data_IF_286623371763
#
_entry.id   IF_286623371763
#
_cell.length_a   1.000
_cell.length_b   1.000
_cell.length_c   1.000
_cell.angle_alpha   90.00
_cell.angle_beta   90.00
_cell.angle_gamma   90.00
#
_symmetry.space_group_name_H-M   'P 1'
#
loop_
_entity.id
_entity.type
_entity.pdbx_description
1 polymer ?
#
# COMPACT_ATOMS: atom_id res chain seq x y z
N UNK A 1 -16.32 -19.78 5.36
CA UNK A 1 -14.82 -18.97 6.23
C UNK A 1 -14.93 -17.42 5.70
N UNK A 2 -15.06 -16.43 6.55
CA UNK A 2 -15.84 -15.20 6.61
C UNK A 2 -14.50 -13.97 6.12
N UNK A 3 -13.60 -14.68 4.66
CA UNK A 3 -13.27 -13.32 4.17
C UNK A 3 -13.69 -12.49 3.64
N UNK A 4 -15.19 -12.47 3.24
CA UNK A 4 -16.07 -12.06 2.04
C UNK A 4 -16.59 -10.54 2.86
N UNK A 5 -16.55 -10.78 4.15
CA UNK A 5 -16.51 -9.24 5.43
C UNK A 5 -15.25 -8.40 5.53
N UNK A 6 -14.34 -9.09 5.27
CA UNK A 6 -13.27 -8.16 5.31
C UNK A 6 -13.08 -7.39 3.92
N UNK A 7 -12.57 -5.73 3.92
CA UNK A 7 -12.54 -4.65 2.96
C UNK A 7 -11.29 -4.52 2.41
N UNK A 8 -10.74 -3.86 1.43
CA UNK A 8 -9.08 -3.18 0.89
C UNK A 8 -8.63 -4.62 1.09
N UNK A 9 -7.61 -4.65 1.35
CA UNK A 9 -6.49 -5.29 1.45
C UNK A 9 -5.85 -6.22 2.64
N UNK A 10 -7.12 -6.21 3.63
CA UNK A 10 -7.26 -7.20 5.01
C UNK A 10 -8.37 -8.67 3.89
N UNK A 11 -8.80 -8.54 3.40
CA UNK A 11 -9.70 -9.79 1.92
C UNK A 11 -8.11 -10.66 1.47
N UNK A 12 -7.66 -9.41 1.13
CA UNK A 12 -6.20 -10.69 0.65
C UNK A 12 -5.66 -11.23 1.77
N UNK A 13 -5.23 -10.52 2.36
CA UNK A 13 -4.38 -11.22 3.91
C UNK A 13 -5.18 -12.30 4.67
N UNK A 14 -6.67 -12.35 4.73
CA UNK A 14 -7.11 -13.06 5.13
C UNK A 14 -6.81 -14.60 4.34
N UNK A 15 -7.43 -14.29 2.87
CA UNK A 15 -6.98 -15.38 1.98
C UNK A 15 -6.09 -15.87 2.53
N UNK A 16 -4.56 -15.19 1.73
CA UNK A 16 -3.09 -15.57 1.87
C UNK A 16 -3.14 -16.70 3.33
N UNK A 17 -3.57 -15.91 4.80
CA UNK A 17 -3.35 -16.53 5.52
C UNK A 17 -3.82 -18.19 5.67
N UNK A 18 -5.33 -18.76 4.65
CA UNK A 18 -5.65 -19.58 5.04
C UNK A 18 -5.12 -20.85 3.91
N UNK A 19 -3.73 -20.38 3.08
CA UNK A 19 -2.80 -20.96 2.55
C UNK A 19 -1.25 -21.04 3.15
N UNK A 20 -0.93 -19.99 3.60
CA UNK A 20 0.56 -20.16 4.24
C UNK A 20 0.30 -19.31 5.67
N UNK A 21 0.36 -18.97 6.96
CA UNK A 21 0.27 -18.76 8.05
C UNK A 21 2.01 -17.82 8.30
N UNK A 22 1.88 -16.64 8.87
CA UNK A 22 2.79 -15.20 9.06
C UNK A 22 4.04 -16.15 9.46
N UNK A 23 4.05 -17.37 10.53
CA UNK A 23 5.01 -17.66 11.08
C UNK A 23 5.56 -18.59 10.51
N UNK A 24 4.91 -19.40 8.96
CA UNK A 24 5.13 -20.14 8.33
C UNK A 24 6.09 -19.70 7.29
N UNK A 25 5.70 -18.10 6.71
CA UNK A 25 6.31 -17.24 6.18
C UNK A 25 7.36 -16.45 6.17
N UNK A 26 7.30 -16.57 7.40
CA UNK A 26 8.82 -16.01 8.09
C UNK A 26 9.75 -16.94 7.92
N UNK A 27 9.54 -18.23 8.62
CA UNK A 27 10.35 -19.40 8.38
C UNK A 27 10.54 -19.53 6.86
N UNK A 28 10.09 -19.51 6.32
CA UNK A 28 10.16 -19.77 4.49
C UNK A 28 11.45 -18.52 3.67
N UNK A 29 11.46 -16.98 5.04
CA UNK A 29 11.82 -15.97 4.15
C UNK A 29 12.97 -15.85 5.07
N UNK A 30 13.43 -16.65 5.65
CA UNK A 30 14.66 -16.28 7.18
C UNK A 30 14.83 -15.02 7.72
N UNK A 31 13.76 -14.85 7.83
CA UNK A 31 13.41 -12.91 8.40
C UNK A 31 12.17 -13.24 9.42
N UNK A 32 12.42 -12.06 10.48
CA UNK A 32 11.55 -11.69 11.32
C UNK A 32 10.77 -10.47 9.67
N UNK A 33 9.28 -10.47 9.77
CA UNK A 33 8.49 -9.96 8.94
C UNK A 33 8.69 -8.33 9.65
N UNK A 34 8.38 -8.65 10.73
CA UNK A 34 8.16 -6.89 11.64
C UNK A 34 9.17 -7.23 12.83
N UNK A 35 9.63 -5.97 12.72
CA UNK A 35 11.18 -5.75 13.80
C UNK A 35 10.33 -5.66 15.56
N UNK A 36 9.16 -4.64 15.11
CA UNK A 36 8.69 -3.89 15.92
C UNK A 36 7.01 -3.65 15.66
N UNK A 37 6.17 -3.20 17.35
CA UNK A 37 4.63 -3.06 17.13
C UNK A 37 4.14 -4.09 17.50
N UNK A 38 2.31 -3.97 18.00
CA UNK A 38 1.55 -4.95 18.37
C UNK A 38 1.58 -6.18 17.48
N UNK A 39 2.36 -6.75 16.93
CA UNK A 39 1.72 -7.94 16.16
C UNK A 39 2.92 -8.81 17.24
N UNK A 40 2.23 -10.30 17.39
CA UNK A 40 2.79 -10.96 17.72
C UNK A 40 3.53 -12.25 16.58
N UNK A 41 4.45 -13.02 16.59
CA UNK A 41 4.94 -13.94 15.94
C UNK A 41 3.68 -14.88 15.73
N UNK A 42 2.13 -15.11 16.03
CA UNK A 42 1.46 -15.72 15.43
C UNK A 42 0.15 -15.07 14.64
N UNK A 43 -0.17 -13.63 14.87
CA UNK A 43 -1.17 -12.86 14.58
C UNK A 43 -0.55 -11.04 14.48
N UNK A 44 -1.58 -10.97 13.24
CA UNK A 44 -1.39 -9.58 13.25
C UNK A 44 -2.42 -8.67 14.21
N UNK A 45 -2.48 -8.07 15.14
CA UNK A 45 -3.24 -6.79 15.38
C UNK A 45 -2.86 -5.65 14.61
N UNK A 46 -4.66 -5.78 14.65
CA UNK A 46 -5.24 -4.44 13.45
C UNK A 46 -5.58 -3.27 14.12
N UNK A 47 -6.27 -2.98 15.51
CA UNK A 47 -6.63 -2.23 16.21
C UNK A 47 -5.84 -1.29 17.26
N UNK A 48 -4.51 -1.78 17.17
CA UNK A 48 -4.00 -1.06 18.15
C UNK A 48 -3.39 0.52 17.99
N UNK A 49 -3.92 1.67 18.66
CA UNK A 49 -4.18 2.87 18.81
C UNK A 49 -2.95 4.00 18.57
N UNK A 50 -1.94 2.82 19.44
CA UNK A 50 -1.03 3.53 19.95
C UNK A 50 0.70 3.03 19.30
N UNK A 51 0.21 1.75 18.50
CA UNK A 51 1.29 1.25 17.87
C UNK A 51 1.22 0.71 16.28
N UNK A 52 1.84 0.43 15.78
CA UNK A 52 1.49 0.18 14.04
C UNK A 52 3.10 -1.02 13.83
N UNK A 53 2.37 -2.21 13.16
CA UNK A 53 3.83 -3.16 12.63
C UNK A 53 4.80 -2.47 12.25
N UNK A 54 6.02 -2.51 12.41
CA UNK A 54 7.37 -2.03 11.93
C UNK A 54 7.94 -2.82 10.58
N UNK A 55 7.71 -3.11 9.46
CA UNK A 55 8.28 -3.89 8.69
C UNK A 55 9.55 -3.92 8.72
N UNK A 56 10.41 -5.34 8.87
CA UNK A 56 11.63 -5.38 8.53
C UNK A 56 11.88 -5.10 6.82
N UNK A 57 12.96 -4.27 6.40
CA UNK A 57 13.00 -3.84 5.14
C UNK A 57 13.55 -4.68 4.19
N UNK A 58 13.92 -6.27 4.78
CA UNK A 58 14.36 -7.44 3.74
C UNK A 58 12.58 -7.74 3.57
N UNK A 59 11.68 -8.03 4.34
CA UNK A 59 10.31 -8.54 3.59
C UNK A 59 10.14 -8.15 2.66
N UNK A 60 9.61 -6.78 2.21
CA UNK A 60 9.33 -6.65 0.33
C UNK A 60 10.43 -7.18 -0.28
N UNK A 61 11.81 -7.06 -0.02
CA UNK A 61 12.58 -7.25 -0.92
C UNK A 61 12.49 -8.65 -1.13
N UNK A 62 12.01 -9.61 -0.37
CA UNK A 62 12.30 -11.08 -0.32
C UNK A 62 11.20 -11.45 -0.58
N UNK A 63 9.68 -10.75 -0.46
CA UNK A 63 8.54 -11.04 -1.13
C UNK A 63 9.07 -10.92 -2.73
N UNK A 64 9.43 -9.68 -3.19
CA UNK A 64 9.40 -9.93 -4.48
C UNK A 64 10.20 -10.49 -4.96
N UNK A 65 11.28 -11.42 -4.33
CA UNK A 65 12.09 -12.38 -5.01
C UNK A 65 11.18 -13.61 -4.97
N UNK A 66 10.32 -14.24 -4.30
CA UNK A 66 9.29 -15.14 -4.39
C UNK A 66 8.26 -15.04 -5.70
N UNK A 67 8.11 -13.93 -6.69
CA UNK A 67 7.42 -13.91 -7.79
C UNK A 67 8.42 -13.69 -8.69
N UNK A 68 9.56 -13.43 -8.93
CA UNK A 68 10.59 -13.96 -10.18
C UNK A 68 10.56 -15.20 -10.69
N UNK A 69 10.11 -16.33 -10.32
CA UNK A 69 9.73 -17.53 -11.10
C UNK A 69 8.66 -17.69 -12.07
N UNK A 70 7.73 -16.34 -11.98
CA UNK A 70 7.13 -15.77 -12.93
C UNK A 70 7.14 -15.03 -14.20
N UNK A 71 8.70 -14.25 -14.15
CA UNK A 71 9.35 -13.56 -14.53
C UNK A 71 9.74 -14.20 -15.51
N UNK A 72 11.05 -15.25 -14.99
CA UNK A 72 11.17 -15.61 -16.23
C UNK A 72 11.11 -17.41 -16.96
N UNK A 73 9.71 -17.53 -16.44
CA UNK A 73 9.07 -19.11 -17.07
C UNK A 73 7.63 -18.75 -17.32
N UNK A 74 7.13 -18.71 -18.58
CA UNK A 74 5.88 -18.10 -19.17
C UNK A 74 4.83 -19.14 -18.52
N UNK A 75 5.26 -20.31 -18.67
CA UNK A 75 4.23 -21.35 -18.05
C UNK A 75 3.46 -20.97 -16.82
N UNK A 76 4.44 -20.84 -15.74
CA UNK A 76 4.49 -20.43 -14.65
C UNK A 76 3.78 -18.94 -14.50
N UNK A 77 3.61 -17.91 -15.16
CA UNK A 77 3.06 -16.65 -15.45
C UNK A 77 1.41 -17.25 -15.92
N UNK A 78 1.43 -18.17 -17.06
CA UNK A 78 -0.24 -18.64 -17.79
C UNK A 78 -0.86 -19.12 -16.21
N UNK A 79 -0.27 -19.93 -15.48
CA UNK A 79 -1.00 -20.95 -14.68
C UNK A 79 -1.70 -19.99 -13.21
N UNK A 80 -0.38 -18.91 -12.73
CA UNK A 80 -1.11 -17.82 -11.52
C UNK A 80 -1.47 -16.63 -12.03
N UNK A 81 -1.59 -16.11 -13.30
CA UNK A 81 -2.53 -15.55 -13.88
C UNK A 81 -3.56 -15.20 -13.53
N UNK A 82 -4.86 -16.71 -13.40
CA UNK A 82 -5.69 -16.47 -13.08
C UNK A 82 -6.10 -16.19 -11.62
N UNK A 83 -5.43 -16.72 -10.77
CA UNK A 83 -5.39 -16.32 -9.40
C UNK A 83 -4.92 -14.56 -9.12
N UNK A 84 -4.07 -13.84 -10.11
CA UNK A 84 -3.34 -12.29 -9.61
C UNK A 84 -5.05 -12.07 -9.89
N UNK A 85 -5.63 -12.14 -11.36
CA UNK A 85 -6.60 -11.26 -12.08
C UNK A 85 -7.68 -11.63 -10.60
N UNK A 86 -8.21 -12.65 -10.16
CA UNK A 86 -9.07 -12.96 -9.40
C UNK A 86 -8.76 -12.69 -7.80
N UNK A 87 -7.97 -12.32 -7.90
CA UNK A 87 -7.48 -12.09 -5.71
C UNK A 87 -6.82 -10.57 -5.49
N UNK A 88 -5.76 -10.43 -6.92
CA UNK A 88 -4.85 -9.35 -6.34
C UNK A 88 -4.71 -8.27 -7.34
N UNK A 89 -5.28 -8.17 -8.15
CA UNK A 89 -5.50 -7.55 -9.52
C UNK A 89 -5.83 -5.93 -9.16
N UNK A 90 -6.70 -5.85 -8.63
CA UNK A 90 -7.94 -4.78 -8.24
C UNK A 90 -6.79 -3.93 -6.80
N UNK A 91 -6.40 -4.62 -5.86
CA UNK A 91 -5.56 -4.10 -4.69
C UNK A 91 -4.49 -3.96 -5.11
N UNK A 92 -3.81 -4.51 -6.02
CA UNK A 92 -2.27 -4.07 -6.92
C UNK A 92 -3.01 -2.76 -7.27
N UNK A 93 -3.76 -2.09 -8.07
CA UNK A 93 -3.79 -1.23 -8.50
C UNK A 93 -4.28 0.46 -7.58
N UNK A 94 -5.27 -0.30 -6.84
CA UNK A 94 -5.88 0.69 -5.74
C UNK A 94 -4.04 1.01 -4.68
N UNK A 95 -3.78 0.15 -4.28
CA UNK A 95 -2.12 0.18 -3.87
C UNK A 95 -1.28 1.43 -4.42
N UNK A 96 -1.40 1.12 -6.00
CA UNK A 96 -0.35 1.91 -6.66
C UNK A 96 -0.66 3.23 -7.34
N UNK A 97 -2.10 3.05 -7.24
CA UNK A 97 -2.97 4.84 -7.45
C UNK A 97 -2.77 5.54 -6.22
N UNK A 98 -2.94 5.12 -4.80
CA UNK A 98 -2.91 5.78 -3.84
C UNK A 98 -1.97 6.09 -3.72
N UNK A 99 -0.51 5.41 -3.56
CA UNK A 99 0.94 5.80 -3.87
C UNK A 99 1.15 7.00 -4.85
N UNK A 100 0.77 6.67 -5.94
CA UNK A 100 1.39 7.49 -6.87
C UNK A 100 0.65 8.96 -6.77
N UNK A 101 -0.88 9.11 -6.07
CA UNK A 101 -1.03 10.59 -5.43
C UNK A 101 -0.17 11.05 -4.44
N UNK A 102 0.31 10.46 -3.49
CA UNK A 102 0.75 10.58 -2.38
C UNK A 102 2.76 11.18 -2.69
N UNK A 103 2.92 10.20 -4.15
CA UNK A 103 3.94 10.33 -4.35
C UNK A 103 4.67 12.02 -5.29
N UNK A 104 3.24 12.19 -5.68
CA UNK A 104 3.18 13.62 -6.76
C UNK A 104 3.55 14.88 -5.87
N UNK A 105 3.39 14.58 -4.38
CA UNK A 105 3.44 15.64 -3.45
C UNK A 105 4.81 14.70 -2.40
N UNK A 106 5.94 14.77 -2.82
CA UNK A 106 6.93 14.18 -1.64
C UNK A 106 7.03 15.08 -0.23
N UNK A 107 7.50 16.07 -0.44
CA UNK A 107 7.09 16.80 0.96
C UNK A 107 6.17 16.84 1.53
N UNK A 108 4.26 16.95 1.08
CA UNK A 108 3.41 16.64 2.03
C UNK A 108 3.40 15.24 3.01
N UNK A 109 4.11 14.27 1.74
CA UNK A 109 4.12 12.62 1.99
C UNK A 109 5.15 12.46 3.46
N UNK A 110 6.21 12.67 3.39
CA UNK A 110 7.11 12.96 4.23
C UNK A 110 6.81 13.39 5.76
N UNK A 111 6.13 14.72 5.83
CA UNK A 111 5.52 15.65 7.05
C UNK A 111 4.76 14.84 7.19
N UNK A 112 3.57 14.35 6.65
CA UNK A 112 2.54 13.67 7.36
C UNK A 112 2.90 12.71 8.11
N UNK A 113 3.79 11.50 7.57
CA UNK A 113 4.72 10.58 8.10
C UNK A 113 5.41 10.70 9.17
N UNK A 114 6.08 11.82 9.49
CA UNK A 114 7.03 12.34 10.96
C UNK A 114 6.20 12.62 11.36
N UNK A 115 4.77 13.31 11.22
CA UNK A 115 3.16 13.87 11.85
C UNK A 115 2.80 12.57 12.22
N UNK A 116 2.63 11.48 11.97
CA UNK A 116 1.98 10.34 12.04
C UNK A 116 2.75 9.27 13.23
N UNK A 117 4.28 9.58 13.09
CA UNK A 117 4.95 8.91 13.64
C UNK A 117 5.15 9.55 15.53
N UNK A 118 5.35 10.97 15.21
CA UNK A 118 4.97 11.70 16.54
C UNK A 118 3.99 11.40 17.17
N UNK A 119 2.60 11.83 16.67
CA UNK A 119 1.40 11.68 17.61
C UNK A 119 1.58 10.00 17.98
N UNK A 120 2.07 8.79 17.40
CA UNK A 120 1.91 7.33 18.40
C UNK A 120 3.02 7.17 19.15
N UNK A 121 3.83 8.28 18.80
CA UNK A 121 5.01 8.01 20.04
C UNK A 121 4.54 8.53 21.43
N UNK A 122 4.08 10.03 21.11
CA UNK A 122 2.91 10.72 22.12
C UNK A 122 1.90 9.88 22.94
N UNK A 123 1.60 9.29 22.32
CA UNK A 123 0.51 8.51 22.62
C UNK A 123 -1.30 9.47 22.70
N UNK A 124 -0.87 10.80 21.41
CA UNK A 124 -1.68 11.66 20.78
C UNK A 124 -2.56 11.30 19.64
N UNK A 125 -2.28 10.02 19.05
CA UNK A 125 -3.46 10.14 17.47
C UNK A 125 -4.38 10.01 17.59
N UNK A 126 -5.47 11.20 17.36
CA UNK A 126 -6.34 10.71 17.15
C UNK A 126 -7.36 9.81 16.74
N UNK A 127 -8.65 8.56 17.24
CA UNK A 127 -8.56 7.13 16.68
C UNK A 127 -9.14 7.74 15.11
N UNK A 128 -9.41 8.57 14.71
CA UNK A 128 -9.96 9.01 13.97
C UNK A 128 -9.35 10.09 13.04
N UNK A 129 -8.17 9.92 13.61
CA UNK A 129 -6.57 10.85 12.68
C UNK A 129 -6.86 10.49 10.94
N UNK A 130 -7.42 9.34 10.70
CA UNK A 130 -6.90 8.95 9.14
C UNK A 130 -8.48 9.37 8.27
N UNK A 131 -9.46 9.49 9.08
CA UNK A 131 -10.80 10.25 8.79
C UNK A 131 -10.75 11.21 7.26
N UNK A 132 -9.80 11.94 7.58
CA UNK A 132 -8.86 13.10 7.23
C UNK A 132 -8.85 13.21 5.52
N UNK A 133 -8.67 11.39 5.02
CA UNK A 133 -8.28 11.26 3.91
C UNK A 133 -9.31 10.14 3.04
N UNK A 134 -10.74 10.72 3.86
CA UNK A 134 -11.45 9.66 2.87
C UNK A 134 -11.78 10.34 1.54
N UNK A 135 -11.47 11.56 1.02
CA UNK A 135 -11.69 12.28 -0.18
C UNK A 135 -10.45 12.27 -0.40
N UNK A 136 -9.42 11.65 -0.51
CA UNK A 136 -8.16 11.71 -0.58
C UNK A 136 -8.01 12.02 -2.21
N UNK A 137 -8.82 10.75 -3.02
CA UNK A 137 -8.87 10.79 -4.54
C UNK A 137 -9.07 11.81 -4.55
N UNK A 138 -10.20 12.86 -4.64
CA UNK A 138 -11.03 13.74 -4.98
C UNK A 138 -9.72 15.00 -5.51
N UNK A 139 -10.62 15.42 -6.64
CA UNK A 139 -9.90 16.47 -6.91
C UNK A 139 -9.68 17.84 -6.26
N UNK A 140 -10.43 17.75 -5.42
CA UNK A 140 -10.63 19.30 -4.96
C UNK A 140 -10.17 19.17 -3.25
N UNK A 141 -9.34 17.84 -3.23
CA UNK A 141 -8.80 17.62 -1.68
C UNK A 141 -7.61 18.34 -1.38
N UNK A 142 -7.77 18.77 -0.51
CA UNK A 142 -6.72 19.47 -0.07
C UNK A 142 -5.72 19.20 1.07
N UNK A 143 -5.09 19.15 2.08
CA UNK A 143 -4.22 18.95 3.46
C UNK A 143 -5.17 19.67 4.40
N UNK A 144 -5.84 20.59 4.23
CA UNK A 144 -6.59 21.57 4.64
C UNK A 144 -5.90 22.50 5.71
N UNK A 145 -4.37 22.72 5.16
CA UNK A 145 -3.36 24.02 5.51
C UNK A 145 -3.95 25.02 5.00
N UNK A 146 -3.86 26.15 4.63
CA UNK A 146 -3.85 27.72 4.48
C UNK A 146 -3.67 27.61 2.76
N UNK A 147 -4.94 27.63 2.64
CA UNK A 147 -5.33 27.82 0.61
C UNK A 147 -3.94 27.74 0.10
N UNK A 148 -2.84 29.12 0.37
CA UNK A 148 -1.28 29.15 -0.30
C UNK A 148 -0.61 28.33 -0.20
N UNK A 149 -0.94 27.82 1.32
CA UNK A 149 0.31 26.61 1.63
C UNK A 149 -0.32 25.32 1.40
N UNK A 150 -1.60 24.60 0.85
CA UNK A 150 -2.13 23.49 0.30
C UNK A 150 -1.73 22.82 -0.61
N UNK A 151 -1.42 21.23 0.07
CA UNK A 151 -0.90 20.21 -0.76
C UNK A 151 -1.35 20.31 -2.39
N UNK A 152 -0.57 20.54 -2.82
CA UNK A 152 -0.82 20.34 -4.80
C UNK A 152 -0.33 19.00 -4.99
N UNK A 153 -1.13 17.71 -5.54
CA UNK A 153 -1.41 16.73 -5.51
C UNK A 153 -1.85 16.45 -7.51
N UNK A 154 -0.79 15.70 -7.88
CA UNK A 154 -1.56 15.44 -9.28
C UNK A 154 -3.16 14.20 -9.16
N UNK A 155 -3.87 14.38 -10.09
CA UNK A 155 -4.85 14.00 -9.93
C UNK A 155 -5.17 13.04 -11.90
N UNK A 156 -6.47 11.73 -11.43
CA UNK A 156 -5.84 10.98 -12.47
C UNK A 156 -7.68 10.86 -12.24
N UNK A 157 -8.17 11.11 -13.31
CA UNK A 157 -9.36 11.63 -13.51
C UNK A 157 -10.55 10.13 -13.61
N UNK A 158 -11.17 9.65 -12.70
CA UNK A 158 -11.68 8.32 -12.23
C UNK A 158 -11.22 7.58 -11.46
N UNK A 159 -10.50 8.84 -10.33
CA UNK A 159 -9.55 8.14 -9.16
C UNK A 159 -10.66 7.84 -8.26
N UNK A 160 -11.37 8.88 -7.83
CA UNK A 160 -12.58 9.41 -7.41
C UNK A 160 -13.50 8.29 -7.13
N UNK A 161 -13.78 7.43 -8.02
CA UNK A 161 -14.36 6.59 -7.75
C UNK A 161 -14.36 5.02 -6.95
N UNK A 162 -13.09 5.27 -6.52
CA UNK A 162 -12.27 4.10 -5.63
C UNK A 162 -13.30 4.56 -4.23
N UNK A 163 -13.58 3.31 -3.51
CA UNK A 163 -14.24 3.19 -1.94
C UNK A 163 -13.48 4.21 -1.48
N UNK A 164 -13.83 5.14 -0.79
CA UNK A 164 -13.42 6.15 0.38
C UNK A 164 -12.59 5.04 1.43
N UNK A 165 -13.54 4.09 2.16
CA UNK A 165 -12.88 3.04 3.46
C UNK A 165 -11.26 2.91 2.70
N UNK A 166 -11.91 2.41 1.66
CA UNK A 166 -10.13 1.54 0.92
C UNK A 166 -9.15 2.38 0.67
N UNK A 167 -9.65 4.24 0.41
CA UNK A 167 -8.26 4.70 0.07
C UNK A 167 -8.26 5.39 1.45
N UNK A 168 -8.39 5.48 2.59
CA UNK A 168 -8.32 6.21 4.02
C UNK A 168 -7.48 5.05 4.26
N UNK A 169 -7.55 3.29 4.40
CA UNK A 169 -6.98 2.42 4.72
C UNK A 169 -5.30 2.54 3.87
N UNK A 170 -5.62 2.79 2.66
CA UNK A 170 -4.53 2.39 1.58
C UNK A 170 -3.55 3.49 2.07
N UNK A 171 -3.90 5.10 2.30
CA UNK A 171 -3.05 6.39 2.64
C UNK A 171 -2.72 5.62 3.99
N UNK A 172 -3.47 5.26 4.83
CA UNK A 172 -2.86 4.95 6.10
C UNK A 172 -1.82 4.16 6.41
N UNK A 173 -1.54 3.02 4.96
CA UNK A 173 -0.83 2.08 4.90
C UNK A 173 0.54 2.80 4.56
N UNK A 174 0.55 3.28 3.25
CA UNK A 174 1.84 4.37 2.62
C UNK A 174 2.70 5.06 4.03
N UNK A 175 1.40 5.93 4.73
CA UNK A 175 1.57 6.46 5.72
C UNK A 175 2.87 6.18 6.42
N UNK A 176 2.08 4.70 7.05
CA UNK A 176 3.51 4.14 8.06
C UNK A 176 4.38 3.00 7.39
N UNK A 177 4.16 3.12 5.83
CA UNK A 177 5.56 3.00 5.04
C UNK A 177 6.00 3.71 5.12
N UNK A 178 5.91 5.07 5.16
CA UNK A 178 7.32 5.93 5.05
C UNK A 178 7.57 6.22 6.09
N UNK A 179 6.93 6.43 7.00
CA UNK A 179 7.38 6.67 8.47
C UNK A 179 8.59 5.30 8.78
N UNK A 180 7.78 4.05 8.58
CA UNK A 180 9.35 2.96 8.43
C UNK A 180 10.33 3.13 8.11
N UNK A 181 9.96 3.61 7.02
CA UNK A 181 11.22 3.62 5.74
C UNK A 181 10.95 2.28 4.77
N UNK A 182 9.98 1.55 4.84
CA UNK A 182 10.12 0.57 4.14
C UNK A 182 9.04 0.48 3.00
N UNK A 183 8.63 2.25 2.19
CA UNK A 183 7.62 2.65 1.40
C UNK A 183 8.12 2.01 0.17
N UNK A 184 9.93 2.53 -0.15
CA UNK A 184 9.93 1.99 -1.44
C UNK A 184 10.62 0.78 -1.99
N UNK A 185 10.89 -0.22 -1.06
CA UNK A 185 10.77 -1.73 -1.67
C UNK A 185 9.43 -2.24 -1.61
N UNK A 186 8.54 -2.01 -0.98
CA UNK A 186 7.09 -1.67 -1.29
C UNK A 186 6.57 -1.90 -2.48
N UNK A 187 6.50 -0.41 -2.74
CA UNK A 187 6.48 0.09 -3.93
C UNK A 187 7.09 -0.48 -5.35
N UNK A 188 8.66 -0.78 -5.32
CA UNK A 188 9.19 -1.37 -6.44
C UNK A 188 8.65 -2.77 -6.62
N UNK A 189 8.55 -3.18 -5.17
CA UNK A 189 7.60 -4.71 -5.49
C UNK A 189 6.21 -4.92 -6.31
N UNK A 190 5.65 -4.07 -5.67
CA UNK A 190 4.24 -3.67 -6.10
C UNK A 190 4.73 -2.99 -7.92
N UNK A 191 5.42 -2.43 -8.30
CA UNK A 191 5.60 -1.92 -9.50
C UNK A 191 5.91 -3.29 -10.31
N UNK A 192 6.83 -4.18 -10.01
CA UNK A 192 7.14 -5.14 -10.50
C UNK A 192 5.95 -6.23 -10.89
N UNK A 193 5.68 -6.10 -10.01
CA UNK A 193 4.06 -7.62 -9.76
C UNK A 193 3.16 -6.55 -10.74
N UNK A 194 2.46 -5.26 -10.72
CA UNK A 194 1.71 -4.93 -11.77
C UNK A 194 2.26 -5.15 -13.21
N UNK A 195 3.53 -5.00 -13.71
CA UNK A 195 4.61 -4.58 -14.72
C UNK A 195 4.23 -6.16 -15.56
N UNK A 196 4.14 -7.09 -14.39
CA UNK A 196 3.87 -8.49 -14.73
C UNK A 196 2.89 -9.44 -15.48
N UNK A 197 1.52 -8.50 -14.35
CA UNK A 197 0.54 -9.58 -14.59
C UNK A 197 -0.31 -8.28 -15.06
N UNK A 198 0.01 -7.05 -15.04
CA UNK A 198 -1.24 -6.21 -15.41
C UNK A 198 -0.12 -5.03 -16.36
N UNK A 199 1.03 -5.18 -17.31
CA UNK A 199 1.22 -4.54 -18.02
C UNK A 199 0.21 -3.33 -18.69
N UNK A 200 -0.60 -3.20 -19.32
CA UNK A 200 -1.55 -2.65 -19.67
C UNK A 200 -2.21 -1.04 -18.91
N UNK A 201 -2.38 -1.54 -17.48
CA UNK A 201 -2.47 -0.73 -16.91
C UNK A 201 -1.63 0.06 -16.32
N UNK A 202 -0.43 -0.63 -16.07
CA UNK A 202 0.70 0.07 -15.73
C UNK A 202 1.36 1.41 -16.87
N UNK A 203 1.22 0.64 -18.22
CA UNK A 203 1.66 1.89 -19.16
C UNK A 203 0.65 2.87 -19.29
N UNK A 204 -1.09 2.67 -18.81
CA UNK A 204 -1.47 3.71 -18.78
C UNK A 204 -1.07 4.78 -17.48
N UNK A 205 -1.59 4.44 -17.28
CA UNK A 205 -1.10 4.91 -15.49
C UNK A 205 -0.16 5.89 -15.77
N UNK A 206 1.22 5.78 -16.35
CA UNK A 206 2.79 5.91 -16.82
C UNK A 206 2.75 6.94 -17.31
N UNK A 207 2.02 6.26 -19.25
CA UNK A 207 1.98 7.68 -20.04
C UNK A 207 1.43 8.58 -19.87
N UNK A 208 0.48 8.96 -19.11
CA UNK A 208 -0.42 9.85 -19.41
C UNK A 208 0.47 11.21 -18.19
N UNK A 209 1.36 10.56 -17.21
CA UNK A 209 2.66 11.39 -16.36
C UNK A 209 3.76 11.77 -17.59
N UNK A 210 4.03 11.39 -18.76
CA UNK A 210 5.25 11.97 -19.64
C UNK A 210 4.54 13.14 -20.59
N UNK A 211 3.13 13.33 -20.52
CA UNK A 211 2.61 14.25 -21.35
C UNK A 211 1.88 15.48 -20.55
N UNK A 212 1.78 15.46 -19.78
CA UNK A 212 1.78 16.59 -18.08
C UNK A 212 3.47 17.16 -18.12
N UNK A 213 4.10 16.57 -18.54
CA UNK A 213 5.29 17.70 -18.40
C UNK A 213 6.16 18.22 -19.85
N UNK A 214 5.26 18.18 -20.66
CA UNK A 214 5.48 18.73 -22.21
C UNK A 214 4.92 20.23 -22.51
N UNK A 215 4.05 20.44 -21.58
CA UNK A 215 3.26 21.68 -21.55
C UNK A 215 3.68 22.85 -20.65
#
# INVERSE_FOLDING_TARGET
MYCEKEISYHKIFCKLQTVISLKKLSEYLGIQIFLDGPHSKYYLELNDQYQFGHYNPEFPRRIRNLFLPAKTQPKFLQLTKPVYDSWFKQTARDFFIVYQKLDSNPKFFRKEADRYLVLVEESRLDPYYLDRFILFLYPAYTDNEDPEEAAKFSIFTGDESMDSQIVKELVGFWIRRKADGTDTEFILGLVDLIKLYDPEFYEFRTSLKNNSTKN
#
